data_IF_378294954553
#
_entry.id   IF_378294954553
#
_cell.length_a   1.000
_cell.length_b   1.000
_cell.length_c   1.000
_cell.angle_alpha   90.00
_cell.angle_beta   90.00
_cell.angle_gamma   90.00
#
_symmetry.space_group_name_H-M   'P 1'
#
loop_
_entity.id
_entity.type
_entity.pdbx_description
1 polymer ?
#
# COMPACT_ATOMS: atom_id res chain seq x y z
N UNK A 1 -6.94 5.14 6.97
CA UNK A 1 -5.74 6.58 7.37
C UNK A 1 -4.82 6.49 5.84
N UNK A 2 -5.16 5.99 4.50
CA UNK A 2 -3.66 5.99 3.73
C UNK A 2 -4.09 7.31 2.52
N UNK A 3 -5.31 7.42 2.54
CA UNK A 3 -5.81 8.66 1.11
C UNK A 3 -5.67 9.77 1.26
N UNK A 4 -5.68 10.46 2.43
CA UNK A 4 -6.11 12.22 2.83
C UNK A 4 -4.47 12.71 2.86
N UNK A 5 -3.36 11.54 3.23
CA UNK A 5 -1.87 12.02 3.49
C UNK A 5 -1.35 12.32 2.12
N UNK A 6 -2.01 12.23 0.89
CA UNK A 6 -1.13 11.96 -0.31
C UNK A 6 -1.70 13.53 -1.09
N UNK A 7 -2.90 14.28 -0.08
CA UNK A 7 -3.13 15.70 -0.97
C UNK A 7 -2.34 16.13 -0.91
N UNK A 8 -1.59 16.43 0.44
CA UNK A 8 -0.86 17.38 1.48
C UNK A 8 0.54 18.19 0.37
N UNK A 9 0.51 17.21 -0.65
CA UNK A 9 2.40 17.22 -1.19
C UNK A 9 2.16 17.09 -2.40
N UNK A 10 1.54 17.66 -3.43
CA UNK A 10 1.37 17.29 -4.73
C UNK A 10 2.56 17.72 -5.63
N UNK A 11 3.48 18.68 -5.33
CA UNK A 11 4.50 18.94 -6.45
C UNK A 11 3.99 19.41 -7.69
N UNK A 12 3.09 19.79 -7.44
CA UNK A 12 2.02 20.38 -8.79
C UNK A 12 1.34 19.41 -9.77
N UNK A 13 1.51 18.25 -9.33
CA UNK A 13 0.81 16.52 -9.73
C UNK A 13 -0.88 16.99 -9.11
N UNK A 14 -2.04 16.92 -10.27
CA UNK A 14 -3.56 16.98 -10.05
C UNK A 14 -3.97 15.23 -9.40
N UNK A 15 -4.63 15.66 -8.27
CA UNK A 15 -4.98 13.89 -7.74
C UNK A 15 -6.35 14.26 -7.36
N UNK A 16 -6.80 13.17 -7.86
CA UNK A 16 -8.28 13.06 -8.33
C UNK A 16 -8.07 11.64 -6.78
N UNK A 17 -9.52 11.74 -6.28
CA UNK A 17 -9.67 11.32 -4.83
C UNK A 17 -11.37 10.69 -4.67
N UNK A 18 -11.05 8.64 -4.97
CA UNK A 18 -11.98 8.08 -5.00
C UNK A 18 -13.29 8.33 -3.65
N UNK A 19 -13.70 8.23 -3.81
CA UNK A 19 -14.90 7.76 -2.28
C UNK A 19 -16.07 7.43 -2.83
N UNK A 20 -16.66 6.33 -1.92
CA UNK A 20 -17.61 5.21 -1.91
C UNK A 20 -19.12 6.08 -1.57
N UNK A 21 -18.94 6.96 -0.77
CA UNK A 21 -20.35 7.66 -0.10
C UNK A 21 -20.40 9.29 -0.89
N UNK A 22 -21.80 9.37 -0.77
CA UNK A 22 -22.03 10.82 -1.76
C UNK A 22 -21.66 11.56 -0.74
N UNK A 23 -22.00 11.89 0.73
CA UNK A 23 -21.70 12.65 1.24
C UNK A 23 -20.17 13.00 1.29
N UNK A 24 -19.37 11.77 1.70
CA UNK A 24 -17.65 11.90 1.43
C UNK A 24 -17.27 12.91 -0.12
N UNK A 25 -18.03 12.53 -0.72
CA UNK A 25 -17.76 13.14 -1.92
C UNK A 25 -17.93 15.02 -1.92
N UNK A 26 -19.55 15.07 -1.49
CA UNK A 26 -19.77 16.50 -1.10
C UNK A 26 -18.36 17.15 -0.64
N UNK A 27 -18.87 16.39 0.74
CA UNK A 27 -17.34 17.47 1.47
C UNK A 27 -16.37 17.59 0.58
N UNK A 28 -15.78 16.70 0.21
CA UNK A 28 -14.64 16.71 -0.29
C UNK A 28 -14.73 17.78 -1.82
N UNK A 29 -15.58 18.25 -2.16
CA UNK A 29 -15.98 18.97 -3.69
C UNK A 29 -15.97 20.26 -2.72
N UNK A 30 -16.42 20.56 -1.68
CA UNK A 30 -16.56 21.79 -1.07
C UNK A 30 -15.62 21.80 -0.46
N UNK A 31 -14.53 21.29 -0.18
CA UNK A 31 -12.84 21.71 0.16
C UNK A 31 -12.44 21.50 -0.88
N UNK A 32 -12.80 21.94 -1.95
CA UNK A 32 -12.16 22.14 -3.44
C UNK A 32 -11.48 20.93 -3.87
N UNK A 33 -11.29 19.57 -3.63
CA UNK A 33 -11.29 18.34 -4.13
C UNK A 33 -11.46 18.04 -5.33
N UNK A 34 -11.04 17.68 -6.42
CA UNK A 34 -10.95 16.94 -7.64
C UNK A 34 -11.87 15.15 -6.91
N UNK A 35 -13.05 15.10 -6.46
CA UNK A 35 -13.71 13.85 -5.90
C UNK A 35 -14.68 13.42 -6.90
N UNK A 36 -14.23 11.78 -7.11
CA UNK A 36 -15.44 11.14 -8.04
C UNK A 36 -15.19 10.01 -7.07
N UNK A 37 -16.98 9.33 -7.55
CA UNK A 37 -17.30 8.10 -7.11
C UNK A 37 -16.23 6.76 -7.66
N UNK A 38 -15.94 6.24 -6.66
CA UNK A 38 -15.29 4.98 -6.91
C UNK A 38 -15.54 3.98 -5.85
N UNK A 39 -15.88 2.90 -6.20
CA UNK A 39 -15.87 1.41 -5.21
C UNK A 39 -15.31 0.28 -5.63
N UNK A 40 -14.86 -0.10 -5.42
CA UNK A 40 -14.05 -1.15 -5.49
C UNK A 40 -14.80 -2.38 -6.07
N UNK A 41 -16.19 -2.42 -5.32
CA UNK A 41 -17.40 -3.47 -5.37
C UNK A 41 -18.01 -3.15 -6.35
N UNK A 42 -18.00 -2.41 -6.93
CA UNK A 42 -18.88 -1.25 -8.43
C UNK A 42 -18.40 -1.26 -9.63
N UNK A 43 -17.71 -1.89 -10.42
CA UNK A 43 -17.10 -1.61 -11.75
C UNK A 43 -17.75 -0.82 -12.72
N UNK A 44 -19.04 -0.12 -12.53
CA UNK A 44 -19.72 0.99 -13.34
C UNK A 44 -18.85 2.52 -12.90
N UNK A 45 -17.99 2.12 -11.53
CA UNK A 45 -17.53 3.63 -11.20
C UNK A 45 -15.87 3.98 -11.72
N UNK A 46 -15.63 2.46 -12.19
CA UNK A 46 -14.19 2.45 -12.83
C UNK A 46 -14.07 3.40 -14.42
N UNK A 47 -15.27 3.48 -14.42
CA UNK A 47 -14.50 4.27 -16.20
C UNK A 47 -14.47 5.76 -15.89
N UNK A 48 -15.25 6.62 -15.37
CA UNK A 48 -15.51 7.87 -14.79
C UNK A 48 -14.15 7.80 -14.34
N UNK A 49 -13.67 7.77 -13.00
CA UNK A 49 -12.79 7.38 -11.91
C UNK A 49 -11.11 7.90 -12.75
N UNK A 50 -11.02 6.59 -13.33
CA UNK A 50 -10.33 6.40 -14.29
C UNK A 50 -9.37 7.07 -15.68
N UNK A 51 -10.71 8.30 -15.85
CA UNK A 51 -10.53 8.78 -17.45
C UNK A 51 -9.65 9.66 -16.86
N UNK A 52 -8.55 9.90 -17.87
CA UNK A 52 -7.33 10.54 -17.85
C UNK A 52 -6.21 10.52 -16.84
N UNK A 53 -6.33 9.62 -15.92
CA UNK A 53 -5.45 8.88 -14.47
C UNK A 53 -4.35 8.28 -15.39
N UNK A 54 -2.93 8.89 -15.63
CA UNK A 54 -1.96 8.70 -15.24
C UNK A 54 -1.08 7.51 -14.47
N UNK A 55 -1.53 7.72 -13.64
CA UNK A 55 -0.86 7.28 -12.13
C UNK A 55 -2.17 6.72 -11.25
N UNK A 56 -2.18 5.31 -10.38
CA UNK A 56 -3.06 4.84 -9.82
C UNK A 56 -2.49 4.26 -8.67
N UNK A 57 -2.72 4.52 -7.46
CA UNK A 57 -2.58 4.16 -6.18
C UNK A 57 -3.99 2.79 -5.76
N UNK A 58 -3.66 1.91 -5.22
CA UNK A 58 -4.34 1.18 -4.82
C UNK A 58 -4.49 0.72 -3.66
N UNK A 59 -5.61 0.99 -2.57
CA UNK A 59 -5.82 0.45 -1.63
C UNK A 59 -7.01 -0.60 -1.01
N UNK A 60 -6.34 -1.43 -0.83
CA UNK A 60 -7.68 -2.81 -0.72
C UNK A 60 -8.00 -2.64 0.92
N UNK A 61 -8.87 -3.38 1.31
CA UNK A 61 -9.44 -4.10 2.61
C UNK A 61 -8.48 -5.34 2.82
N UNK A 62 -8.32 -5.79 4.14
CA UNK A 62 -7.65 -6.73 4.36
C UNK A 62 -8.58 -8.23 4.65
N UNK A 63 -9.22 -8.45 3.36
CA UNK A 63 -10.26 -9.67 3.15
C UNK A 63 -9.50 -10.24 1.52
N UNK A 64 -9.82 -11.45 1.67
CA UNK A 64 -9.88 -12.21 0.49
C UNK A 64 -10.62 -11.76 -0.56
N UNK A 65 -11.53 -10.47 -0.35
CA UNK A 65 -12.69 -9.78 -1.46
C UNK A 65 -11.02 -9.12 -2.52
N UNK A 66 -9.93 -8.49 -1.63
CA UNK A 66 -8.71 -7.52 -2.13
C UNK A 66 -8.68 -8.32 -3.35
N UNK A 67 -8.40 -9.46 -3.71
CA UNK A 67 -7.97 -10.46 -4.88
C UNK A 67 -8.73 -10.30 -6.48
N UNK A 68 -10.17 -9.93 -5.63
CA UNK A 68 -11.16 -9.73 -7.11
C UNK A 68 -10.84 -8.50 -7.35
N UNK A 69 -11.01 -7.34 -6.42
CA UNK A 69 -10.98 -6.07 -6.83
C UNK A 69 -10.02 -6.00 -6.99
N UNK A 70 -8.47 -6.53 -6.85
CA UNK A 70 -7.48 -6.04 -7.69
C UNK A 70 -7.43 -6.08 -8.80
N UNK A 71 -7.61 -7.13 -8.98
CA UNK A 71 -8.29 -7.95 -10.32
C UNK A 71 -9.03 -6.83 -11.29
N UNK A 72 -10.33 -6.78 -10.79
CA UNK A 72 -11.03 -5.81 -11.62
C UNK A 72 -10.30 -4.35 -12.00
N UNK A 73 -10.12 -3.76 -10.85
CA UNK A 73 -9.56 -2.05 -10.81
C UNK A 73 -8.21 -2.17 -12.40
N UNK A 74 -7.26 -3.45 -11.84
CA UNK A 74 -6.13 -3.24 -12.92
C UNK A 74 -6.71 -3.70 -14.25
N UNK A 75 -7.52 -4.48 -14.53
CA UNK A 75 -8.00 -4.78 -15.74
C UNK A 75 -8.83 -3.14 -16.38
N UNK A 76 -9.40 -2.24 -15.94
CA UNK A 76 -9.79 -1.13 -15.95
C UNK A 76 -8.91 0.24 -16.07
N UNK A 77 -7.72 -0.49 -15.34
CA UNK A 77 -6.49 0.87 -15.35
C UNK A 77 -6.06 0.71 -16.18
N UNK A 78 -5.62 -0.71 -17.21
CA UNK A 78 -5.17 -0.90 -18.35
C UNK A 78 -5.50 -0.82 -19.37
N UNK A 79 -7.52 -0.82 -19.26
CA UNK A 79 -8.02 -0.15 -20.70
C UNK A 79 -7.70 1.28 -20.40
N UNK A 80 -8.07 2.06 -19.19
CA UNK A 80 -7.89 3.66 -19.27
C UNK A 80 -6.63 3.83 -19.21
N UNK A 81 -5.49 3.09 -19.86
CA UNK A 81 -4.30 3.90 -20.35
C UNK A 81 -2.95 4.33 -19.08
N UNK A 82 -3.52 3.56 -17.75
CA UNK A 82 -3.14 3.82 -17.10
C UNK A 82 -1.55 3.19 -16.72
N UNK A 83 -0.42 4.15 -16.46
CA UNK A 83 0.66 3.92 -16.79
C UNK A 83 1.85 3.32 -15.79
N UNK A 84 0.79 3.81 -14.58
CA UNK A 84 1.80 3.11 -12.92
C UNK A 84 0.79 2.59 -12.26
N UNK A 85 1.22 2.25 -11.06
CA UNK A 85 0.15 1.25 -10.30
C UNK A 85 1.13 1.25 -8.94
N UNK A 86 0.66 1.92 -7.94
CA UNK A 86 1.25 1.88 -6.95
C UNK A 86 0.60 0.92 -6.06
N UNK A 87 0.75 0.19 -5.28
CA UNK A 87 0.18 -0.96 -4.49
C UNK A 87 1.03 -0.72 -2.60
N UNK A 88 -0.18 -0.78 -1.98
CA UNK A 88 0.39 -1.18 -0.90
C UNK A 88 0.02 -2.48 -0.55
N UNK A 89 1.61 -3.10 0.02
CA UNK A 89 1.77 -4.36 -0.03
C UNK A 89 1.98 -4.69 1.57
N UNK A 90 2.19 -5.84 1.74
CA UNK A 90 2.63 -6.85 2.99
C UNK A 90 4.67 -7.09 3.11
N UNK A 91 4.70 -7.00 3.90
CA UNK A 91 5.89 -7.60 4.31
C UNK A 91 5.84 -8.95 5.05
N UNK A 92 6.05 -9.89 3.88
CA UNK A 92 6.16 -11.37 4.49
C UNK A 92 7.49 -12.32 3.98
N UNK A 93 7.66 -12.85 5.01
CA UNK A 93 8.89 -14.21 4.58
C UNK A 93 8.15 -15.22 3.64
N UNK A 94 9.28 -15.42 2.53
CA UNK A 94 9.33 -15.98 1.69
C UNK A 94 8.52 -17.58 1.61
N UNK A 95 8.47 -17.95 2.96
CA UNK A 95 8.09 -19.69 3.46
C UNK A 95 6.70 -19.25 4.31
N UNK A 96 5.68 -18.45 4.40
CA UNK A 96 4.84 -17.82 5.60
C UNK A 96 3.63 -18.50 4.87
N UNK A 97 3.06 -19.51 5.87
CA UNK A 97 2.04 -20.28 5.29
C UNK A 97 0.96 -19.73 6.06
N UNK A 98 0.60 -18.51 6.41
CA UNK A 98 -0.44 -17.92 6.57
C UNK A 98 -1.14 -17.70 5.43
N UNK A 99 -2.57 -17.59 4.66
CA UNK A 99 -3.37 -17.45 4.25
C UNK A 99 -3.17 -15.99 3.62
N UNK A 100 -3.47 -15.02 4.76
CA UNK A 100 -3.25 -13.75 4.37
C UNK A 100 -2.55 -13.27 3.53
N UNK A 101 -0.92 -13.36 3.92
CA UNK A 101 0.21 -13.44 3.11
C UNK A 101 -0.14 -13.87 1.35
N UNK A 102 -0.73 -15.49 1.65
CA UNK A 102 -0.75 -15.74 0.00
C UNK A 102 -1.79 -14.83 -0.79
N UNK A 103 -3.25 -14.31 0.01
CA UNK A 103 -3.61 -13.35 -1.11
C UNK A 103 -2.67 -11.87 -1.15
N UNK A 104 -1.64 -11.70 -0.68
CA UNK A 104 -0.90 -10.19 -0.92
C UNK A 104 0.33 -10.56 -2.39
N UNK A 105 0.61 -11.83 -1.73
CA UNK A 105 1.50 -12.52 -2.99
C UNK A 105 0.72 -12.61 -4.84
N UNK A 106 -0.74 -13.39 -4.07
CA UNK A 106 -1.23 -12.94 -5.51
C UNK A 106 -1.96 -11.79 -6.08
N UNK A 107 -2.21 -10.49 -5.11
CA UNK A 107 -2.10 -9.44 -5.94
C UNK A 107 -0.81 -8.80 -5.85
N UNK A 108 0.49 -9.31 -5.88
CA UNK A 108 1.11 -8.65 -6.01
C UNK A 108 1.56 -9.15 -7.92
N UNK A 109 1.19 -10.37 -7.72
CA UNK A 109 1.85 -11.13 -9.05
C UNK A 109 1.21 -11.05 -10.43
N UNK A 110 -0.42 -10.35 -9.71
CA UNK A 110 -1.12 -10.08 -11.00
C UNK A 110 -1.13 -8.70 -11.22
N UNK A 111 -0.34 -7.75 -10.29
CA UNK A 111 -0.70 -6.68 -10.85
C UNK A 111 1.14 -6.62 -11.58
N UNK A 112 2.48 -7.76 -11.28
CA UNK A 112 3.43 -7.36 -12.02
C UNK A 112 3.00 -8.03 -13.44
N UNK A 113 1.98 -9.44 -13.68
CA UNK A 113 1.62 -9.54 -14.81
C UNK A 113 0.91 -8.69 -15.87
N UNK A 114 0.36 -7.72 -15.15
CA UNK A 114 -0.69 -7.01 -15.58
C UNK A 114 -0.27 -6.43 -16.99
N UNK A 115 1.38 -5.94 -16.97
CA UNK A 115 2.38 -5.08 -18.18
C UNK A 115 2.08 -3.73 -17.57
N UNK A 116 1.58 -2.83 -16.95
CA UNK A 116 1.41 -1.35 -16.44
C UNK A 116 3.04 -1.43 -15.49
N UNK A 117 3.63 -0.53 -15.68
CA UNK A 117 4.60 0.03 -14.30
C UNK A 117 4.24 -0.08 -13.02
N UNK A 118 5.05 -0.68 -12.17
CA UNK A 118 4.55 -1.20 -10.79
C UNK A 118 5.32 -0.55 -9.41
N UNK A 119 4.79 -0.07 -8.20
CA UNK A 119 5.49 -0.17 -7.01
C UNK A 119 4.52 -0.50 -6.25
N UNK A 120 5.63 -1.54 -5.19
CA UNK A 120 4.75 -2.27 -4.37
C UNK A 120 5.27 -1.65 -2.92
N UNK A 121 4.73 -1.11 -2.34
CA UNK A 121 5.38 -0.65 -0.91
C UNK A 121 4.72 -1.58 0.59
N UNK A 122 5.70 -1.71 0.61
CA UNK A 122 5.69 -2.55 2.39
C UNK A 122 5.83 -2.10 3.42
N UNK A 123 4.65 -1.44 3.43
CA UNK A 123 5.04 -0.73 5.61
C UNK A 123 4.81 -1.52 6.26
N UNK A 124 6.09 -1.57 6.74
CA UNK A 124 6.48 -2.72 8.13
C UNK A 124 5.57 -1.96 8.96
N UNK A 125 4.41 -2.44 9.61
CA UNK A 125 3.56 -2.77 10.85
C UNK A 125 3.71 -1.43 11.61
N UNK A 126 2.58 -0.57 10.92
CA UNK A 126 2.45 0.96 11.75
C UNK A 126 2.40 0.92 12.99
N UNK A 127 3.42 2.16 13.77
CA UNK A 127 3.11 1.92 15.54
C UNK A 127 1.90 1.76 15.53
N UNK A 128 0.93 2.66 15.04
CA UNK A 128 -0.41 2.49 15.10
C UNK A 128 -1.14 1.15 15.38
N UNK A 129 -1.05 0.47 14.64
CA UNK A 129 -1.21 -0.97 14.49
C UNK A 129 -0.59 -1.60 16.02
N UNK A 130 0.48 -1.60 17.01
CA UNK A 130 1.13 -2.01 17.67
C UNK A 130 -0.02 -1.45 19.07
N UNK A 131 0.10 -0.28 19.07
CA UNK A 131 -1.07 0.10 20.02
C UNK A 131 -2.32 -0.25 20.13
N UNK A 132 -2.75 -0.98 19.56
CA UNK A 132 -4.38 -1.87 19.17
C UNK A 132 -4.10 -2.86 19.74
N UNK A 133 -2.83 -3.97 19.14
CA UNK A 133 -2.33 -5.32 18.70
C UNK A 133 -2.12 -5.32 20.96
N UNK A 134 -1.14 -4.40 21.39
CA UNK A 134 -0.77 -4.51 22.76
C UNK A 134 -0.69 -3.14 23.36
N UNK A 135 -1.61 -3.24 24.60
CA UNK A 135 -1.64 -1.64 25.36
C UNK A 135 -0.42 -2.28 25.98
N UNK A 136 0.75 -0.73 25.76
CA UNK A 136 2.02 -0.84 26.49
C UNK A 136 1.56 -0.70 28.64
N UNK A 137 2.25 -2.14 28.81
CA UNK A 137 2.18 -2.01 30.58
C UNK A 137 3.58 -1.33 30.95
N UNK A 138 3.42 -0.27 31.74
CA UNK A 138 4.74 0.00 32.08
C UNK A 138 6.03 0.60 31.22
N UNK A 139 5.28 0.75 29.87
CA UNK A 139 6.31 1.29 28.66
C UNK A 139 6.92 0.42 28.13
N UNK A 140 6.32 -1.30 28.22
CA UNK A 140 6.83 -2.23 27.65
C UNK A 140 5.77 -3.06 26.91
N UNK A 141 5.70 -3.38 25.42
CA UNK A 141 5.18 -3.70 24.51
C UNK A 141 4.98 -5.46 25.04
N UNK A 142 4.39 -6.19 25.13
CA UNK A 142 4.40 -7.69 24.57
C UNK A 142 3.52 -8.07 23.41
N UNK A 143 4.40 -8.40 22.32
CA UNK A 143 3.92 -8.77 21.33
C UNK A 143 4.68 -10.61 21.76
N UNK A 144 3.00 -11.80 21.43
CA UNK A 144 3.11 -12.90 21.47
C UNK A 144 3.67 -13.44 19.75
N UNK A 145 4.66 -13.55 19.25
CA UNK A 145 5.34 -14.33 18.01
C UNK A 145 5.35 -15.83 18.62
N UNK A 146 4.51 -16.66 18.14
CA UNK A 146 4.43 -18.21 18.60
C UNK A 146 5.52 -18.60 17.57
N UNK A 147 6.38 -19.79 17.96
CA UNK A 147 6.95 -20.27 18.97
C UNK A 147 7.93 -21.26 18.80
N UNK A 148 8.66 -21.60 19.84
CA UNK A 148 10.12 -21.86 19.86
C UNK A 148 11.27 -21.28 20.74
N UNK A 149 11.20 -21.59 21.92
CA UNK A 149 12.75 -21.27 23.16
C UNK A 149 12.73 -20.16 23.90
N UNK A 150 12.47 -19.79 24.52
CA UNK A 150 12.96 -18.25 25.43
C UNK A 150 14.24 -17.79 25.02
N UNK A 151 14.57 -17.82 23.99
CA UNK A 151 16.59 -16.76 24.38
C UNK A 151 16.22 -15.64 24.53
N UNK A 152 17.24 -15.54 25.41
CA UNK A 152 16.77 -14.46 26.27
C UNK A 152 17.62 -12.83 25.39
N UNK A 153 17.02 -11.38 25.99
CA UNK A 153 17.43 -10.30 25.18
C UNK A 153 18.82 -9.74 24.63
N UNK A 154 18.64 -9.75 23.26
CA UNK A 154 19.78 -9.66 22.40
C UNK A 154 18.95 -8.11 22.33
N UNK A 155 20.49 -7.03 22.84
CA UNK A 155 20.09 -5.53 22.07
C UNK A 155 19.92 -5.18 20.94
N UNK A 156 19.35 -4.36 20.30
CA UNK A 156 19.14 -3.80 19.03
C UNK A 156 20.63 -3.90 18.60
N UNK A 157 21.01 -4.20 17.69
CA UNK A 157 22.09 -3.93 17.29
C UNK A 157 22.49 -4.60 15.79
N UNK A 158 21.59 -5.64 15.60
CA UNK A 158 21.90 -6.43 14.03
C UNK A 158 21.04 -6.24 13.14
N UNK A 159 20.04 -5.15 13.30
CA UNK A 159 19.10 -4.29 11.94
C UNK A 159 19.88 -4.19 11.20
N UNK A 160 20.82 -3.68 10.81
CA UNK A 160 21.76 -2.69 10.22
C UNK A 160 22.29 -3.53 9.12
N UNK A 161 22.34 -4.85 9.34
CA UNK A 161 23.45 -5.32 8.10
C UNK A 161 22.88 -6.12 6.68
N UNK A 162 21.64 -6.52 7.35
CA UNK A 162 20.65 -7.18 6.20
C UNK A 162 19.79 -6.33 5.37
N UNK A 163 20.01 -4.84 5.42
CA UNK A 163 19.28 -3.81 5.01
C UNK A 163 19.88 -3.42 3.55
N UNK A 164 21.13 -3.98 3.41
CA UNK A 164 22.15 -3.40 1.99
C UNK A 164 21.74 -4.28 0.87
N UNK A 165 21.60 -5.42 1.12
CA UNK A 165 21.39 -6.65 0.28
C UNK A 165 19.78 -6.94 -0.11
N UNK A 166 18.54 -6.50 0.09
CA UNK A 166 17.37 -6.59 -0.38
C UNK A 166 17.05 -5.27 -1.35
N UNK A 167 17.20 -4.37 -1.23
CA UNK A 167 17.12 -3.02 -1.84
C UNK A 167 17.46 -3.17 -3.46
N UNK A 168 18.52 -4.45 -3.92
CA UNK A 168 19.12 -4.30 -4.81
C UNK A 168 18.22 -5.39 -6.11
N UNK A 169 17.21 -5.72 -5.94
CA UNK A 169 16.67 -6.72 -6.28
C UNK A 169 15.31 -6.58 -7.22
N UNK A 170 14.29 -5.56 -6.72
CA UNK A 170 13.23 -5.22 -6.62
C UNK A 170 12.61 -3.62 -7.46
N UNK A 171 13.46 -3.17 -7.93
CA UNK A 171 12.92 -2.06 -8.86
C UNK A 171 13.15 -1.86 -10.31
N UNK A 172 11.66 -1.79 -10.91
CA UNK A 172 11.98 -2.13 -12.43
C UNK A 172 12.60 -0.80 -13.24
N UNK A 173 12.89 0.28 -12.04
CA UNK A 173 13.61 1.51 -12.84
C UNK A 173 14.35 2.16 -11.49
N UNK A 174 15.47 2.95 -11.63
CA UNK A 174 16.38 3.43 -10.25
C UNK A 174 15.69 5.18 -10.32
N UNK A 175 15.08 5.48 -9.43
CA UNK A 175 14.92 6.97 -8.93
C UNK A 175 15.19 7.33 -7.77
N UNK A 176 16.22 7.32 -7.02
CA UNK A 176 16.68 8.44 -5.68
C UNK A 176 17.91 7.81 -5.15
N UNK A 177 18.91 8.63 -5.79
CA UNK A 177 20.23 8.76 -5.61
C UNK A 177 20.29 10.42 -5.12
N UNK A 178 19.67 11.28 -4.68
CA UNK A 178 19.89 12.87 -4.88
C UNK A 178 19.88 13.23 -4.06
N UNK A 179 19.61 12.35 -2.18
CA UNK A 179 19.10 13.52 -1.01
C UNK A 179 19.64 12.86 0.40
N UNK A 180 21.07 12.55 0.27
CA UNK A 180 21.58 12.43 1.56
C UNK A 180 22.98 13.12 1.62
N UNK A 181 23.20 14.36 0.83
CA UNK A 181 24.55 15.39 1.20
C UNK A 181 23.77 16.72 1.90
N UNK A 182 24.28 17.00 2.82
CA UNK A 182 24.15 18.38 3.57
C UNK A 182 22.81 18.48 4.75
N UNK A 183 22.95 17.93 5.53
CA UNK A 183 23.68 18.26 7.11
C UNK A 183 24.01 17.60 8.20
#
# INVERSE_FOLDING_TARGET
>A
MGGEELVRDSGGARIRIGARKQEDLDRLRAEGHDAVMFDLDDPRTFGPALCGVDRMNILTGYTITMTHQTKTVVDAAKKAGVRHIVNQGVFAAEDATDSKYCWFALVEAYIEASGIAWTHLHPNVFLENMLSVSQPIGGTFSTFGGGGEPRGLRRASLFGRRYRQGLARRSGTPWFEGLLSQH
#
